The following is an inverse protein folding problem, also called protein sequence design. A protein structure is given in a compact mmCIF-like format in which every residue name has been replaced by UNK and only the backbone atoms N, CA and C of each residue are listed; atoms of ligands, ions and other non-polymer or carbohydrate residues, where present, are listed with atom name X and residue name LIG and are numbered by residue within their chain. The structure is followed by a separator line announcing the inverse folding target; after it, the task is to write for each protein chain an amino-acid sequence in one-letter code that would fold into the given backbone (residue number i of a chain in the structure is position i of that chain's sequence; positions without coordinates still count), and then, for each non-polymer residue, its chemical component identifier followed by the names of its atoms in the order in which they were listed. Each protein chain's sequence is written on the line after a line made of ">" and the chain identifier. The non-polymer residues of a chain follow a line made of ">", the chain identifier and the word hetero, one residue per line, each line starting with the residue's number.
data_IF_120437775128
#
_entry.id   IF_120437775128
#
_cell.length_a   1.000
_cell.length_b   1.000
_cell.length_c   1.000
_cell.angle_alpha   90.00
_cell.angle_beta   90.00
_cell.angle_gamma   90.00
#
_symmetry.space_group_name_H-M   'P 1'
#
loop_
_entity.id
_entity.type
_entity.pdbx_description
1 polymer ?
#
# COMPACT_ATOMS: atom_id res chain seq x y z
N UNK A 1 -23.65 -43.57 16.48
CA UNK A 1 -22.43 -42.66 16.26
C UNK A 1 -22.13 -42.60 17.49
N UNK A 2 -20.60 -43.13 18.01
CA UNK A 2 -20.38 -43.04 18.90
C UNK A 2 -19.69 -41.53 19.60
N UNK A 3 -20.06 -41.62 21.51
CA UNK A 3 -19.57 -40.68 21.59
C UNK A 3 -18.51 -39.54 21.25
N UNK A 4 -17.58 -40.10 20.88
CA UNK A 4 -16.63 -39.25 20.07
C UNK A 4 -16.54 -39.22 18.55
N UNK A 5 -17.36 -39.54 18.37
CA UNK A 5 -18.13 -38.67 17.35
C UNK A 5 -19.04 -37.64 16.85
N UNK A 6 -19.69 -37.41 17.63
CA UNK A 6 -20.45 -36.76 18.59
C UNK A 6 -19.51 -35.34 18.49
N UNK A 7 -18.38 -35.33 19.85
CA UNK A 7 -17.74 -34.71 20.14
C UNK A 7 -17.14 -33.99 18.81
N UNK A 8 -16.21 -34.61 17.75
CA UNK A 8 -15.88 -34.34 17.09
C UNK A 8 -16.84 -33.22 15.56
N UNK A 9 -18.26 -34.35 15.52
CA UNK A 9 -19.23 -33.08 14.88
C UNK A 9 -19.13 -32.07 15.76
N UNK A 10 -19.62 -31.92 17.07
CA UNK A 10 -19.41 -30.80 17.66
C UNK A 10 -18.96 -29.51 17.20
N UNK A 11 -17.52 -29.96 17.99
CA UNK A 11 -15.90 -29.28 17.26
C UNK A 11 -16.39 -28.87 16.02
N UNK A 12 -16.40 -29.80 14.87
CA UNK A 12 -15.89 -29.38 13.71
C UNK A 12 -17.50 -28.39 13.53
N UNK A 13 -18.67 -28.10 13.54
CA UNK A 13 -19.51 -27.73 12.98
C UNK A 13 -19.23 -26.12 13.83
N UNK A 14 -18.73 -26.46 15.18
CA UNK A 14 -18.84 -24.97 15.74
C UNK A 14 -17.66 -23.96 14.98
N UNK A 15 -16.26 -24.66 14.80
CA UNK A 15 -15.48 -24.04 13.91
C UNK A 15 -15.49 -23.63 12.55
N UNK A 16 -16.54 -24.37 11.86
CA UNK A 16 -17.21 -23.72 10.55
C UNK A 16 -18.12 -22.84 10.84
N UNK A 17 -18.92 -22.50 11.78
CA UNK A 17 -19.47 -21.69 12.48
C UNK A 17 -19.07 -20.25 12.73
N UNK A 18 -18.14 -20.76 13.38
CA UNK A 18 -17.29 -19.32 13.86
C UNK A 18 -16.64 -18.69 12.35
N UNK A 19 -15.83 -19.38 11.66
CA UNK A 19 -15.53 -19.14 10.45
C UNK A 19 -16.67 -18.18 9.27
N UNK A 20 -17.97 -18.96 9.47
CA UNK A 20 -18.92 -18.31 8.65
C UNK A 20 -19.44 -16.98 9.44
N UNK A 21 -19.13 -17.08 10.90
CA UNK A 21 -19.50 -15.67 11.33
C UNK A 21 -17.99 -14.34 10.87
N UNK A 22 -16.94 -15.02 10.96
CA UNK A 22 -15.97 -13.58 10.77
C UNK A 22 -15.99 -13.63 9.14
N UNK A 23 -16.70 -14.72 8.28
CA UNK A 23 -16.72 -14.01 7.16
C UNK A 23 -17.98 -13.08 6.64
N UNK A 24 -19.00 -13.30 7.73
CA UNK A 24 -19.90 -12.37 7.40
C UNK A 24 -19.87 -11.28 7.83
N UNK A 25 -18.79 -10.77 9.32
CA UNK A 25 -18.52 -9.77 9.64
C UNK A 25 -18.02 -9.18 8.94
N UNK A 26 -16.52 -9.39 8.04
CA UNK A 26 -15.84 -9.09 7.04
C UNK A 26 -15.98 -8.52 5.74
N UNK A 27 -17.65 -9.71 5.50
CA UNK A 27 -18.15 -8.99 4.08
C UNK A 27 -19.46 -7.41 4.33
N UNK A 28 -19.55 -7.81 5.87
CA UNK A 28 -20.74 -6.69 6.01
C UNK A 28 -19.88 -5.27 6.58
N UNK A 29 -18.71 -5.15 7.05
CA UNK A 29 -18.03 -4.51 7.48
C UNK A 29 -17.98 -2.98 6.41
N UNK A 30 -18.29 -1.60 6.93
CA UNK A 30 -17.85 -0.46 6.68
C UNK A 30 -16.75 -0.23 7.10
N UNK A 31 -15.61 -0.21 5.72
CA UNK A 31 -14.59 -0.20 5.56
C UNK A 31 -14.04 1.53 6.05
N UNK A 32 -15.13 2.27 6.00
CA UNK A 32 -15.13 3.65 6.10
C UNK A 32 -14.93 4.04 7.36
N UNK A 33 -15.32 3.32 7.97
CA UNK A 33 -14.79 3.68 9.32
C UNK A 33 -13.96 3.72 9.94
N UNK A 34 -12.57 2.98 8.88
CA UNK A 34 -11.18 3.04 9.84
C UNK A 34 -10.52 4.30 9.18
N UNK A 35 -11.46 5.13 8.49
CA UNK A 35 -10.45 6.01 7.28
C UNK A 35 -10.42 7.45 8.68
N UNK A 36 -10.58 7.50 9.77
CA UNK A 36 -9.91 8.38 10.55
C UNK A 36 -8.73 7.75 11.54
N UNK A 37 -8.62 6.43 11.54
CA UNK A 37 -7.21 6.35 12.49
C UNK A 37 -6.36 6.16 11.28
N UNK A 38 -6.69 5.76 10.24
CA UNK A 38 -5.74 5.53 8.98
C UNK A 38 -5.23 6.94 8.60
N UNK A 39 -6.01 7.88 8.08
CA UNK A 39 -5.62 9.24 7.97
C UNK A 39 -4.73 10.05 9.26
N UNK A 40 -5.01 9.49 10.83
CA UNK A 40 -4.28 9.93 12.07
C UNK A 40 -3.01 9.33 12.01
N UNK A 41 -2.93 8.06 11.74
CA UNK A 41 -1.82 7.27 12.04
C UNK A 41 -0.99 7.73 10.35
N UNK A 42 -0.74 7.39 9.13
CA UNK A 42 -0.56 7.55 8.14
C UNK A 42 0.03 9.32 8.35
N UNK A 43 -0.69 10.50 8.87
CA UNK A 43 -0.35 11.94 8.66
C UNK A 43 0.37 12.05 9.87
N UNK A 44 0.75 11.35 11.37
CA UNK A 44 1.58 10.95 12.25
C UNK A 44 3.02 10.41 11.79
N UNK A 45 3.09 9.08 10.90
CA UNK A 45 3.82 8.77 10.83
C UNK A 45 4.70 9.72 9.38
N UNK A 46 4.27 10.14 8.62
CA UNK A 46 4.64 11.05 7.55
C UNK A 46 5.11 12.45 7.71
N UNK A 47 4.49 13.11 9.13
CA UNK A 47 4.86 14.05 9.54
C UNK A 47 3.99 15.33 8.33
N UNK A 48 2.92 14.75 7.83
CA UNK A 48 2.31 15.29 6.99
C UNK A 48 0.87 15.40 6.81
N UNK A 49 -0.27 16.29 6.48
CA UNK A 49 -1.69 15.58 6.18
C UNK A 49 -2.05 14.68 5.46
N UNK A 50 -2.15 13.93 6.01
CA UNK A 50 -2.99 13.04 5.04
C UNK A 50 -4.80 12.60 4.91
N UNK A 51 -5.16 12.42 3.73
CA UNK A 51 -6.95 12.07 4.21
C UNK A 51 -6.70 10.94 3.06
N UNK A 52 -7.72 9.94 3.51
CA UNK A 52 -8.57 9.59 2.13
C UNK A 52 -10.23 10.29 2.35
N UNK A 53 -10.83 11.67 1.45
CA UNK A 53 -11.72 11.74 1.80
C UNK A 53 -12.91 10.96 0.94
N UNK A 54 -12.57 10.42 -0.34
CA UNK A 54 -14.15 9.46 -0.98
C UNK A 54 -13.75 8.13 -0.23
N UNK A 55 -14.49 6.89 -1.03
CA UNK A 55 -14.96 5.80 -0.49
C UNK A 55 -13.68 5.12 -0.19
N UNK A 56 -14.03 4.03 1.07
CA UNK A 56 -12.36 3.54 1.70
C UNK A 56 -13.18 2.13 1.41
N UNK A 57 -13.03 1.16 0.52
CA UNK A 57 -14.14 -0.05 0.57
C UNK A 57 -12.65 -1.26 0.05
N UNK A 58 -13.21 -2.85 -0.10
CA UNK A 58 -12.71 -4.00 -0.40
C UNK A 58 -13.57 -5.01 -0.52
N UNK A 59 -12.74 -5.13 -1.67
CA UNK A 59 -13.51 -6.63 -2.76
C UNK A 59 -12.75 -7.78 -2.51
N UNK A 60 -13.31 -8.88 -2.46
CA UNK A 60 -12.88 -10.37 -2.29
C UNK A 60 -12.76 -11.05 -3.19
N UNK A 61 -11.44 -11.15 -4.49
CA UNK A 61 -11.70 -11.74 -5.76
C UNK A 61 -10.63 -13.30 -5.75
N UNK A 62 -10.81 -13.90 -6.27
CA UNK A 62 -10.26 -15.34 -6.18
C UNK A 62 -8.76 -14.61 -7.37
N UNK A 63 -7.58 -15.11 -7.04
CA UNK A 63 -6.43 -14.57 -7.82
C UNK A 63 -6.89 -16.27 -8.81
N UNK A 64 -6.73 -16.09 -10.39
CA UNK A 64 -6.21 -16.79 -11.32
C UNK A 64 -5.59 -17.56 -11.55
N UNK A 65 -4.13 -16.94 -11.20
CA UNK A 65 -3.17 -17.14 -11.22
C UNK A 65 -2.35 -18.36 -10.10
N UNK A 66 -3.39 -18.44 -8.93
CA UNK A 66 -3.17 -19.17 -7.66
C UNK A 66 -3.61 -20.36 -8.47
N UNK A 67 -2.86 -21.84 -8.13
CA UNK A 67 -3.18 -23.09 -8.69
C UNK A 67 -3.46 -23.40 -6.59
N UNK A 68 -3.89 -25.05 -7.43
CA UNK A 68 -4.23 -25.97 -5.88
C UNK A 68 -5.36 -25.40 -4.99
N UNK A 69 -5.35 -25.69 -3.59
CA UNK A 69 -6.25 -24.98 -2.35
C UNK A 69 -6.18 -23.14 -2.24
N UNK A 70 -4.88 -23.04 -2.70
CA UNK A 70 -4.60 -21.47 -2.70
C UNK A 70 -5.71 -20.53 -3.68
N UNK A 71 -5.93 -21.36 -4.85
CA UNK A 71 -7.27 -20.84 -5.76
C UNK A 71 -8.83 -20.46 -5.17
N UNK A 72 -8.64 -21.37 -3.69
CA UNK A 72 -10.31 -21.00 -3.28
C UNK A 72 -9.78 -19.94 -1.68
N UNK A 73 -8.33 -18.99 -1.70
CA UNK A 73 -8.70 -18.26 -0.77
C UNK A 73 -8.61 -16.83 -1.50
N UNK A 74 -9.74 -16.16 -1.47
CA UNK A 74 -9.90 -15.01 -1.83
C UNK A 74 -9.05 -13.98 -1.51
N UNK A 75 -8.27 -13.21 -2.56
CA UNK A 75 -7.77 -12.09 -2.15
C UNK A 75 -8.63 -10.81 -2.02
N UNK A 76 -8.21 -9.61 -0.61
CA UNK A 76 -8.53 -8.61 -0.66
C UNK A 76 -7.96 -7.32 -1.80
N UNK A 77 -8.72 -7.21 -2.36
CA UNK A 77 -8.47 -5.87 -3.06
C UNK A 77 -9.21 -4.51 -2.64
N UNK A 78 -8.13 -4.03 -2.15
CA UNK A 78 -8.28 -2.41 -1.39
C UNK A 78 -8.49 -1.43 -2.57
N UNK A 79 -9.65 -0.21 -2.24
CA UNK A 79 -9.44 0.60 -3.00
C UNK A 79 -9.83 1.64 -2.42
N UNK A 80 -9.13 2.90 -2.32
CA UNK A 80 -9.35 4.31 -1.72
C UNK A 80 -9.24 5.40 -2.64
N UNK A 81 -10.31 6.38 -2.88
CA UNK A 81 -10.81 7.27 -3.58
C UNK A 81 -10.83 8.48 -2.83
N UNK A 82 -10.21 9.44 -3.58
CA UNK A 82 -9.35 10.74 -3.60
C UNK A 82 -8.87 10.82 -2.18
N UNK A 83 -7.69 10.39 -2.06
CA UNK A 83 -6.55 10.10 -1.48
C UNK A 83 -5.64 11.77 -1.68
N UNK A 84 -5.50 12.13 -0.78
CA UNK A 84 -4.81 13.13 -0.26
C UNK A 84 -3.37 13.43 0.27
N UNK A 85 -2.21 13.71 -0.23
CA UNK A 85 -0.98 14.01 1.03
C UNK A 85 -0.90 15.36 0.73
N UNK A 86 -0.56 15.81 1.88
CA UNK A 86 0.18 17.37 2.12
C UNK A 86 1.47 17.80 1.83
N UNK A 87 1.73 18.90 2.29
CA UNK A 87 3.05 19.28 2.04
C UNK A 87 3.48 19.57 3.35
N UNK A 88 4.47 19.37 3.75
CA UNK A 88 5.15 20.21 4.77
C UNK A 88 4.92 21.39 5.30
N UNK A 89 5.16 21.39 6.56
CA UNK A 89 4.62 23.49 6.96
C UNK A 89 5.42 24.20 6.39
N UNK A 90 6.48 23.81 6.16
CA UNK A 90 7.82 24.65 5.48
C UNK A 90 7.12 25.35 3.68
N UNK A 91 6.10 24.60 3.04
CA UNK A 91 6.06 24.79 1.88
C UNK A 91 4.24 25.44 2.27
N UNK A 92 3.92 26.42 1.37
CA UNK A 92 3.04 27.22 1.46
C UNK A 92 1.82 26.10 0.82
N UNK A 93 1.84 25.29 -0.30
CA UNK A 93 0.93 24.76 -0.79
C UNK A 93 0.85 23.65 -0.25
N UNK A 94 -0.66 23.75 -0.14
CA UNK A 94 -1.47 22.51 0.66
C UNK A 94 -1.53 21.34 0.02
N UNK A 95 -1.30 20.69 -1.03
CA UNK A 95 -1.08 19.69 -1.24
C UNK A 95 0.16 19.30 -2.49
N UNK A 96 0.71 18.41 -1.87
CA UNK A 96 1.27 17.47 -2.50
C UNK A 96 1.00 16.49 -3.70
N UNK A 97 0.48 15.72 -3.05
CA UNK A 97 0.02 14.69 -4.25
C UNK A 97 -1.36 14.26 -3.89
N UNK A 98 -2.65 13.95 -5.02
CA UNK A 98 -3.75 13.97 -5.18
C UNK A 98 -3.65 12.36 -5.94
N UNK A 99 -4.68 11.81 -5.59
CA UNK A 99 -4.83 10.50 -6.17
C UNK A 99 -6.10 10.28 -6.28
N UNK A 100 -6.93 10.39 -7.37
CA UNK A 100 -8.57 10.26 -7.47
C UNK A 100 -8.35 8.99 -6.84
N UNK A 101 -7.97 7.92 -7.34
CA UNK A 101 -8.11 6.67 -6.72
C UNK A 101 -6.30 5.80 -6.98
N UNK A 102 -6.58 5.03 -5.69
CA UNK A 102 -5.43 3.91 -5.57
C UNK A 102 -6.30 2.44 -5.22
N UNK A 103 -5.76 1.83 -5.97
CA UNK A 103 -5.89 0.18 -5.52
C UNK A 103 -4.98 -0.16 -5.23
N UNK A 104 -4.86 -1.55 -4.67
CA UNK A 104 -4.00 -2.60 -4.17
C UNK A 104 -4.80 -3.52 -3.43
N UNK A 105 -3.68 -4.92 -3.68
CA UNK A 105 -3.86 -6.20 -3.48
C UNK A 105 -3.11 -6.75 -2.67
N UNK A 106 -3.71 -7.47 -1.30
CA UNK A 106 -3.11 -8.23 -0.21
C UNK A 106 -3.04 -9.58 -0.46
N UNK A 107 -1.68 -10.50 -0.27
CA UNK A 107 -1.63 -11.06 -0.48
C UNK A 107 -1.73 -11.27 1.53
N UNK A 108 -3.06 -12.25 1.40
CA UNK A 108 -3.85 -12.85 2.63
C UNK A 108 -2.82 -13.97 3.90
N UNK A 109 -2.44 -14.95 2.45
CA UNK A 109 -1.50 -16.25 3.73
C UNK A 109 -0.22 -15.61 4.10
N UNK A 110 0.30 -14.31 3.33
CA UNK A 110 1.67 -13.80 3.73
C UNK A 110 1.43 -13.11 5.06
N UNK A 111 0.23 -12.86 5.68
CA UNK A 111 0.18 -12.24 7.05
C UNK A 111 0.21 -13.34 7.77
N UNK A 112 0.61 -14.48 7.62
CA UNK A 112 0.36 -15.90 7.84
C UNK A 112 1.78 -15.66 8.98
N UNK A 113 2.73 -15.30 7.74
CA UNK A 113 4.33 -15.51 8.26
C UNK A 113 4.70 -13.66 8.85
N UNK A 114 3.94 -13.09 8.93
CA UNK A 114 4.28 -11.82 9.60
C UNK A 114 4.24 -10.55 7.79
N UNK A 115 4.32 -10.94 7.17
CA UNK A 115 4.52 -10.35 5.47
C UNK A 115 3.09 -9.26 5.44
N UNK A 116 3.31 -8.13 5.37
CA UNK A 116 2.16 -7.32 4.23
C UNK A 116 3.16 -7.37 2.74
N UNK A 117 2.53 -7.77 2.67
CA UNK A 117 2.92 -8.33 0.80
C UNK A 117 1.52 -7.95 -0.10
N UNK A 118 1.98 -6.95 -0.81
CA UNK A 118 1.28 -6.53 -2.32
C UNK A 118 2.22 -6.35 -3.24
N UNK A 119 1.15 -7.55 -4.02
CA UNK A 119 1.91 -8.00 -5.38
C UNK A 119 1.53 -6.53 -6.56
N UNK A 120 0.89 -5.67 -5.90
CA UNK A 120 0.62 -4.34 -7.12
C UNK A 120 0.18 -3.42 -5.87
N UNK A 121 0.33 -2.25 -6.00
CA UNK A 121 -0.42 -1.27 -6.19
C UNK A 121 -0.60 -0.28 -7.68
N UNK A 122 -2.17 0.23 -7.98
CA UNK A 122 -2.47 1.00 -8.86
C UNK A 122 -2.35 2.50 -8.72
N UNK A 123 -2.29 3.24 -9.23
CA UNK A 123 -2.40 4.66 -8.97
C UNK A 123 -3.10 5.23 -10.19
N UNK A 124 -4.07 5.52 -10.05
CA UNK A 124 -5.25 6.35 -11.13
C UNK A 124 -5.34 7.47 -11.18
N UNK A 125 -4.40 8.14 -12.54
CA UNK A 125 -4.66 9.63 -12.44
C UNK A 125 -4.17 10.38 -11.52
N UNK A 126 -2.75 10.09 -10.91
CA UNK A 126 -2.06 10.49 -9.75
C UNK A 126 -1.67 12.01 -10.46
N UNK A 127 -1.81 13.01 -9.69
CA UNK A 127 -1.44 14.40 -9.86
C UNK A 127 -0.31 14.83 -7.87
N UNK A 128 0.97 14.85 -8.74
CA UNK A 128 1.86 14.85 -8.15
C UNK A 128 2.98 16.73 -7.99
N UNK A 129 2.73 17.17 -7.29
CA UNK A 129 3.64 18.63 -7.45
C UNK A 129 4.71 18.28 -6.23
N UNK A 130 5.66 18.24 -6.77
CA UNK A 130 7.25 18.83 -6.27
C UNK A 130 7.70 19.99 -6.16
N UNK A 131 8.05 20.00 -5.23
CA UNK A 131 8.46 21.53 -4.80
C UNK A 131 9.64 21.57 -4.45
N UNK A 132 11.03 22.34 -4.63
CA UNK A 132 11.97 23.00 -3.94
C UNK A 132 12.13 24.25 -3.40
N UNK A 133 12.26 24.69 -2.23
CA UNK A 133 12.50 26.11 -2.33
C UNK A 133 13.91 26.47 -2.10
N UNK A 134 14.61 25.55 -1.48
CA UNK A 134 16.00 25.89 -1.02
C UNK A 134 16.64 24.54 -1.11
N UNK A 135 17.88 24.87 -1.18
CA UNK A 135 19.08 23.83 -0.98
C UNK A 135 18.56 22.64 0.23
N UNK A 136 17.47 23.04 1.38
CA UNK A 136 17.49 22.50 2.43
C UNK A 136 15.87 22.49 2.42
N UNK A 137 15.39 23.20 1.71
CA UNK A 137 13.41 22.64 1.67
C UNK A 137 13.17 22.37 0.51
N UNK A 138 12.46 20.89 0.73
CA UNK A 138 11.73 20.50 -0.19
C UNK A 138 10.49 19.66 0.17
N UNK A 139 9.71 19.06 -0.54
CA UNK A 139 8.60 18.51 -0.12
C UNK A 139 8.91 16.94 -0.70
N UNK A 140 9.95 16.07 -1.27
CA UNK A 140 10.21 15.00 -0.98
C UNK A 140 10.94 14.48 -0.42
N UNK A 141 11.47 14.86 0.82
CA UNK A 141 12.52 14.87 1.64
C UNK A 141 11.52 14.15 2.69
N UNK A 142 11.32 12.97 3.26
CA UNK A 142 10.35 12.20 4.40
C UNK A 142 11.43 11.97 6.04
N UNK A 143 10.68 12.52 6.46
CA UNK A 143 11.40 12.52 7.75
C UNK A 143 10.73 11.72 8.47
N UNK A 144 10.75 10.43 8.56
CA UNK A 144 9.85 9.81 8.73
C UNK A 144 9.77 9.31 10.63
N UNK A 145 8.53 8.96 11.44
CA UNK A 145 8.65 9.25 12.79
C UNK A 145 9.70 8.16 13.35
N UNK A 146 9.55 7.25 12.73
CA UNK A 146 10.99 5.98 13.01
C UNK A 146 12.29 6.38 13.28
N UNK A 147 12.79 7.40 12.69
CA UNK A 147 14.06 7.54 12.71
C UNK A 147 14.78 8.95 13.47
N UNK A 148 13.13 8.83 14.26
CA UNK A 148 14.15 9.75 15.80
C UNK A 148 13.92 8.94 17.01
N UNK A 149 13.51 7.46 16.81
CA UNK A 149 13.88 6.74 18.30
C UNK A 149 14.35 5.36 17.64
N UNK A 150 15.71 5.52 17.22
CA UNK A 150 16.95 4.66 16.55
C UNK A 150 17.26 4.22 18.54
N UNK A 151 16.13 3.82 19.36
CA UNK A 151 17.04 3.38 20.42
C UNK A 151 17.81 1.87 19.86
N UNK A 152 19.01 1.67 20.05
CA UNK A 152 20.01 0.79 19.30
C UNK A 152 19.67 -0.71 19.99
N UNK A 153 18.56 -0.46 21.14
CA UNK A 153 18.29 -1.90 21.77
C UNK A 153 16.72 -2.01 21.07
N UNK A 154 16.04 -1.31 20.55
CA UNK A 154 14.94 -1.94 19.70
C UNK A 154 14.91 -2.93 19.12
N UNK A 155 13.95 -4.02 19.56
CA UNK A 155 13.99 -5.11 18.36
C UNK A 155 13.19 -4.72 17.41
N UNK A 156 14.26 -4.87 16.14
CA UNK A 156 13.23 -4.79 14.99
C UNK A 156 11.80 -5.32 14.91
N UNK A 157 10.89 -4.77 14.20
CA UNK A 157 9.76 -5.10 13.92
C UNK A 157 9.93 -6.79 13.51
N UNK A 158 8.75 -7.25 13.75
CA UNK A 158 8.67 -8.77 13.37
C UNK A 158 7.64 -8.57 12.15
N UNK A 159 7.15 -7.72 12.06
CA UNK A 159 6.78 -7.72 10.37
C UNK A 159 7.69 -7.51 9.48
N UNK A 160 7.43 -7.71 8.20
CA UNK A 160 8.15 -7.38 7.16
C UNK A 160 6.94 -6.71 6.10
N UNK A 161 7.37 -5.80 5.18
CA UNK A 161 6.47 -5.24 4.29
C UNK A 161 7.35 -5.74 2.69
N UNK A 162 6.30 -5.88 1.83
CA UNK A 162 6.36 -6.58 0.43
C UNK A 162 5.88 -5.81 -0.42
N UNK A 163 6.12 -4.77 -1.34
CA UNK A 163 5.61 -4.39 -2.70
C UNK A 163 6.27 -4.84 -3.84
N UNK A 164 5.66 -5.58 -5.02
CA UNK A 164 6.63 -5.99 -5.96
C UNK A 164 6.28 -5.24 -7.19
N UNK A 165 5.05 -4.90 -7.48
CA UNK A 165 4.87 -3.68 -9.04
C UNK A 165 4.07 -2.54 -8.23
N UNK A 166 4.45 -1.58 -8.81
CA UNK A 166 3.74 0.03 -8.81
C UNK A 166 2.78 -0.12 -10.34
N UNK A 167 1.69 0.66 -10.60
CA UNK A 167 1.09 0.23 -11.74
C UNK A 167 0.39 2.11 -11.83
N UNK A 168 0.75 2.61 -12.91
CA UNK A 168 0.22 3.78 -13.02
C UNK A 168 -0.61 3.99 -14.52
N UNK A 169 -2.09 4.71 -13.98
CA UNK A 169 -2.82 5.05 -14.74
C UNK A 169 -3.06 6.59 -15.24
N UNK A 170 -1.99 7.11 -16.01
CA UNK A 170 -1.97 8.93 -16.74
C UNK A 170 -1.96 9.45 -15.56
N UNK A 171 -0.79 9.59 -15.33
CA UNK A 171 -0.40 10.40 -14.55
C UNK A 171 -0.16 11.72 -14.72
N UNK A 172 0.45 12.85 -13.82
CA UNK A 172 0.82 14.58 -13.50
C UNK A 172 1.43 14.18 -12.61
N UNK A 173 3.31 14.88 -13.06
CA UNK A 173 4.21 15.23 -12.38
C UNK A 173 4.63 16.65 -12.45
N UNK A 174 4.34 17.40 -11.75
CA UNK A 174 4.49 19.12 -11.67
C UNK A 174 6.03 19.27 -10.77
N UNK A 175 7.15 19.64 -11.11
CA UNK A 175 8.34 19.90 -10.54
C UNK A 175 8.70 21.42 -10.61
N UNK A 176 8.90 22.06 -9.65
CA UNK A 176 9.26 23.51 -9.27
C UNK A 176 10.14 23.55 -8.59
N UNK A 177 11.19 24.35 -8.91
CA UNK A 177 12.67 23.83 -7.80
C UNK A 177 13.22 25.50 -8.44
N UNK A 178 12.59 26.12 -7.30
CA UNK A 178 13.14 27.42 -7.30
C UNK A 178 14.67 27.61 -7.22
N UNK A 179 15.26 26.80 -6.97
CA UNK A 179 16.86 26.65 -6.82
C UNK A 179 17.62 26.60 -8.44
N UNK A 180 17.18 25.49 -9.11
CA UNK A 180 17.52 25.58 -10.12
C UNK A 180 16.89 26.26 -11.48
N UNK A 181 15.57 27.29 -10.62
CA UNK A 181 14.78 28.02 -11.80
C UNK A 181 14.33 26.70 -12.54
N UNK A 182 13.86 25.65 -12.55
CA UNK A 182 13.10 24.90 -13.44
C UNK A 182 11.61 24.74 -12.70
N UNK A 183 10.99 24.74 -13.80
CA UNK A 183 9.37 24.34 -13.84
C UNK A 183 9.25 23.33 -14.75
N UNK A 184 9.13 22.32 -14.11
CA UNK A 184 8.94 20.73 -15.46
C UNK A 184 7.81 20.44 -15.07
N UNK A 185 7.22 19.64 -15.77
CA UNK A 185 5.59 19.10 -16.27
C UNK A 185 5.79 17.90 -17.07
N UNK A 186 5.86 16.67 -16.27
CA UNK A 186 5.77 15.09 -16.59
C UNK A 186 4.69 14.52 -16.62
N UNK A 187 3.99 14.74 -18.37
CA UNK A 187 2.85 13.77 -18.26
C UNK A 187 3.16 12.09 -18.15
N UNK A 188 3.14 11.45 -17.29
CA UNK A 188 2.87 9.91 -17.55
C UNK A 188 1.73 8.98 -18.06
N UNK A 189 2.02 8.62 -19.16
CA UNK A 189 0.62 8.13 -19.98
C UNK A 189 1.80 5.89 -19.89
N UNK A 190 1.26 5.27 -19.61
CA UNK A 190 1.54 4.14 -18.82
C UNK A 190 1.58 3.37 -20.29
N UNK A 191 2.58 2.55 -20.49
CA UNK A 191 3.00 1.86 -22.32
C UNK A 191 2.22 0.36 -21.66
N UNK A 192 1.53 0.25 -20.68
CA UNK A 192 0.47 -0.93 -20.14
C UNK A 192 1.41 -2.23 -19.52
N UNK A 193 2.47 -1.80 -19.00
CA UNK A 193 3.24 -2.88 -18.39
C UNK A 193 3.88 -2.67 -17.07
N UNK A 194 3.68 -2.95 -16.11
CA UNK A 194 4.08 -3.13 -14.54
C UNK A 194 5.44 -3.00 -14.19
N UNK A 195 5.59 -1.59 -13.97
CA UNK A 195 7.12 -1.15 -13.17
C UNK A 195 7.26 -1.89 -12.04
N UNK A 196 8.49 -2.38 -11.52
CA UNK A 196 8.95 -3.11 -10.28
C UNK A 196 8.97 -1.81 -9.56
N UNK A 197 8.78 -2.53 -8.40
CA UNK A 197 9.30 -0.63 -7.47
C UNK A 197 10.68 -0.90 -6.75
N UNK A 198 11.61 -1.44 -7.50
CA UNK A 198 12.84 -1.22 -7.62
C UNK A 198 13.30 -0.51 -8.30
N UNK A 199 12.95 -0.18 -9.60
CA UNK A 199 13.02 0.21 -10.41
C UNK A 199 12.79 2.41 -10.17
N UNK A 200 11.30 1.96 -9.74
CA UNK A 200 10.86 3.57 -9.29
C UNK A 200 12.17 3.83 -7.93
N UNK A 201 12.34 3.40 -7.12
CA UNK A 201 12.77 3.94 -6.31
C UNK A 201 14.58 4.12 -6.51
N UNK A 202 14.89 3.31 -7.55
CA UNK A 202 16.28 3.50 -7.89
C UNK A 202 17.22 3.05 -7.25
N UNK A 203 16.30 2.18 -6.02
CA UNK A 203 17.04 0.85 -5.68
C UNK A 203 18.18 -0.29 -6.40
N UNK A 204 18.89 0.01 -7.09
CA UNK A 204 19.30 -1.43 -7.86
C UNK A 204 19.83 -2.44 -6.86
N UNK A 205 18.55 -3.38 -7.12
CA UNK A 205 18.59 -4.74 -7.14
C UNK A 205 19.81 -5.19 -7.68
N UNK A 206 20.75 -5.56 -7.01
CA UNK A 206 21.84 -7.11 -6.81
C UNK A 206 21.93 -7.60 -8.01
N UNK A 207 22.34 -7.05 -9.30
CA UNK A 207 21.61 -7.74 -10.84
C UNK A 207 22.54 -9.26 -10.63
N UNK A 208 21.79 -10.48 -10.86
CA UNK A 208 21.71 -11.33 -10.15
C UNK A 208 22.61 -11.58 -11.73
N UNK A 209 24.25 -11.81 -11.75
CA UNK A 209 25.17 -12.59 -12.29
C UNK A 209 24.50 -14.18 -12.49
N UNK A 210 23.36 -14.71 -13.95
CA UNK A 210 23.81 -15.82 -13.95
C UNK A 210 23.37 -15.77 -15.55
N UNK A 211 24.18 -16.25 -16.29
CA UNK A 211 23.77 -17.13 -17.67
C UNK A 211 24.19 -16.17 -19.27
N UNK A 212 25.04 -15.93 -18.91
CA UNK A 212 25.77 -15.89 -20.57
C UNK A 212 26.28 -16.82 -20.76
N UNK A 213 25.98 -17.76 -21.78
CA UNK A 213 26.43 -19.51 -21.64
C UNK A 213 26.15 -19.91 -23.18
N UNK A 214 27.44 -19.23 -24.19
CA UNK A 214 27.77 -19.72 -25.25
C UNK A 214 26.16 -20.18 -26.19
#
# INVERSE_FOLDING_TARGET
>A
MTKAGKITAAITGTFLLLIAIVILLIATFDWNRLKPTINQKVSTELNRPFAIRGDLGVVWERQKQETGWRSWVPWPHVHAEDVILGNPPDIPEVTMVHLPRVEATLAPLALLTKTVWLPWIKLVKPDARLIRLSEKTNNWTFNLAQDKNTDPNAKPSAWSFRLDNILFDQGRIAIDDKVSKADITILVDPLGKPLPFSEVTGTKGKADKSTVGT
#
